data_IF_496667210667
#
_entry.id   IF_496667210667
#
_cell.length_a   1.000
_cell.length_b   1.000
_cell.length_c   1.000
_cell.angle_alpha   90.00
_cell.angle_beta   90.00
_cell.angle_gamma   90.00
#
_symmetry.space_group_name_H-M   'P 1'
#
loop_
_entity.id
_entity.type
_entity.pdbx_description
1 polymer ?
#
# COMPACT_ATOMS: atom_id res chain seq x y z
N UNK A 1 3.60 -6.76 22.90
CA UNK A 1 4.14 -5.67 21.99
C UNK A 1 3.67 -6.35 20.34
N UNK A 2 4.06 -7.72 20.59
CA UNK A 2 3.73 -7.94 18.78
C UNK A 2 2.08 -8.10 18.48
N UNK A 3 1.27 -8.59 19.79
CA UNK A 3 0.57 -9.07 19.37
C UNK A 3 -1.01 -7.76 18.88
N UNK A 4 -0.46 -6.38 19.58
CA UNK A 4 -1.15 -5.33 19.99
C UNK A 4 -0.62 -4.71 18.65
N UNK A 5 0.67 -4.84 18.12
CA UNK A 5 1.51 -4.56 16.65
C UNK A 5 0.41 -5.23 15.97
N UNK A 6 0.45 -6.56 15.89
CA UNK A 6 -0.05 -6.94 14.89
C UNK A 6 -1.67 -6.80 14.18
N UNK A 7 -2.66 -6.14 15.12
CA UNK A 7 -3.79 -5.68 15.41
C UNK A 7 -3.78 -4.21 15.03
N UNK A 8 -2.77 -3.20 14.69
CA UNK A 8 -2.51 -2.40 14.37
C UNK A 8 -2.06 -2.33 12.95
N UNK A 9 -1.68 -3.60 12.68
CA UNK A 9 -1.30 -3.89 10.92
C UNK A 9 -2.90 -4.12 10.13
N UNK A 10 -3.54 -4.64 11.03
CA UNK A 10 -5.57 -5.11 10.50
C UNK A 10 -5.68 -3.38 10.46
N UNK A 11 -5.39 -2.34 10.80
CA UNK A 11 -6.13 -1.06 10.49
C UNK A 11 -5.41 -0.57 8.88
N UNK A 12 -4.13 -0.71 8.69
CA UNK A 12 -3.61 -0.49 7.00
C UNK A 12 -5.14 -0.89 5.72
N UNK A 13 -5.34 -1.34 6.23
CA UNK A 13 -6.62 -2.00 4.67
C UNK A 13 -7.89 -0.83 4.80
N UNK A 14 -8.27 -1.43 6.13
CA UNK A 14 -9.68 -0.40 6.35
C UNK A 14 -9.34 0.84 6.25
N UNK A 15 -8.19 1.79 6.44
CA UNK A 15 -7.62 2.87 6.40
C UNK A 15 -7.30 3.26 4.48
N UNK A 16 -6.84 2.43 4.34
CA UNK A 16 -6.42 2.35 2.69
C UNK A 16 -7.86 2.01 1.25
N UNK A 17 -8.69 1.45 2.07
CA UNK A 17 -10.44 1.00 1.30
C UNK A 17 -10.95 2.63 1.35
N UNK A 18 -10.86 2.85 3.02
CA UNK A 18 -11.43 4.20 2.88
C UNK A 18 -10.88 5.22 2.28
N UNK A 19 -9.95 5.72 2.14
CA UNK A 19 -9.02 6.93 1.52
C UNK A 19 -9.26 6.80 0.31
N UNK A 20 -8.94 5.43 -0.71
CA UNK A 20 -9.27 5.18 -2.14
C UNK A 20 -10.77 5.32 -2.52
N UNK A 21 -11.60 5.35 -1.76
CA UNK A 21 -12.92 5.12 -1.92
C UNK A 21 -13.24 6.88 -1.83
N UNK A 22 -12.69 7.63 -1.15
CA UNK A 22 -13.14 9.18 -0.56
C UNK A 22 -12.65 9.63 -1.95
N UNK A 23 -11.43 9.27 -2.08
CA UNK A 23 -10.80 10.10 -3.23
C UNK A 23 -11.10 9.30 -4.70
N UNK A 24 -12.09 8.51 -4.88
CA UNK A 24 -12.28 8.30 -6.33
C UNK A 24 -11.35 7.50 -7.23
N UNK A 25 -10.40 6.69 -6.28
CA UNK A 25 -9.79 5.54 -7.02
C UNK A 25 -10.20 4.24 -7.43
N UNK A 26 -11.45 3.84 -7.25
CA UNK A 26 -11.98 2.74 -7.44
C UNK A 26 -12.88 3.06 -8.63
N UNK A 27 -12.11 2.94 -9.95
CA UNK A 27 -13.31 2.62 -11.08
C UNK A 27 -13.55 1.69 -11.58
N UNK A 28 -12.77 0.56 -11.31
CA UNK A 28 -12.85 -0.59 -12.08
C UNK A 28 -12.83 -2.04 -10.60
N UNK A 29 -13.46 -2.94 -11.28
CA UNK A 29 -13.32 -4.61 -10.55
C UNK A 29 -11.61 -4.78 -10.42
N UNK A 30 -10.84 -4.85 -11.20
CA UNK A 30 -9.46 -4.63 -10.99
C UNK A 30 -8.93 -3.47 -10.06
N UNK A 31 -9.57 -2.55 -9.90
CA UNK A 31 -8.83 -1.81 -8.73
C UNK A 31 -9.59 -2.20 -6.94
N UNK A 32 -9.90 -2.96 -6.98
CA UNK A 32 -10.62 -3.76 -5.87
C UNK A 32 -9.39 -4.71 -5.42
N UNK A 33 -8.29 -5.12 -6.31
CA UNK A 33 -7.69 -5.75 -5.91
C UNK A 33 -6.50 -4.82 -5.23
N UNK A 34 -6.26 -3.79 -5.58
CA UNK A 34 -5.41 -2.84 -5.14
C UNK A 34 -5.66 -1.63 -4.09
N UNK A 35 -6.34 -1.60 -4.02
CA UNK A 35 -7.31 -0.54 -3.00
C UNK A 35 -7.41 -0.32 -1.53
N UNK A 36 -7.00 -1.95 -0.88
CA UNK A 36 -6.84 -2.33 0.41
C UNK A 36 -5.27 -2.34 1.07
N UNK A 37 -4.41 -1.95 0.08
CA UNK A 37 -2.54 -2.01 0.08
C UNK A 37 -2.23 -1.38 -0.48
N UNK A 38 -2.63 -0.36 -1.31
CA UNK A 38 -2.21 0.73 -2.06
C UNK A 38 -2.57 1.77 -1.90
N UNK A 39 -2.60 2.88 -2.52
CA UNK A 39 -3.25 4.25 -3.01
C UNK A 39 -2.43 5.27 -4.61
N UNK A 40 -3.36 5.80 -5.09
CA UNK A 40 -2.78 6.20 -6.14
C UNK A 40 -2.63 7.54 -5.69
N UNK A 41 -1.35 8.25 -6.38
CA UNK A 41 -0.62 9.32 -6.61
C UNK A 41 -0.23 9.80 -7.64
N UNK A 42 -0.06 10.90 -8.23
CA UNK A 42 0.49 11.81 -8.90
C UNK A 42 1.88 11.07 -9.23
N UNK A 43 2.18 10.71 -10.59
CA UNK A 43 3.09 10.18 -11.22
C UNK A 43 4.31 11.59 -10.75
N UNK A 44 4.18 12.51 -10.74
CA UNK A 44 5.64 13.05 -10.39
C UNK A 44 5.98 13.63 -9.14
N UNK A 45 4.96 12.86 -8.08
CA UNK A 45 5.13 12.84 -6.93
C UNK A 45 6.14 11.00 -6.21
N UNK A 46 6.14 10.22 -7.16
CA UNK A 46 6.74 9.11 -7.10
C UNK A 46 8.37 8.93 -6.73
N UNK A 47 8.53 9.82 -7.37
CA UNK A 47 10.41 10.00 -6.96
C UNK A 47 11.12 10.38 -6.09
N UNK A 48 10.01 11.68 -5.24
CA UNK A 48 10.49 12.03 -4.03
C UNK A 48 9.41 11.39 -2.99
N UNK A 49 8.99 10.45 -3.15
CA UNK A 49 8.30 9.32 -1.96
C UNK A 49 8.76 8.44 -1.84
N UNK A 50 8.47 8.02 -0.44
CA UNK A 50 8.89 6.58 0.13
C UNK A 50 7.57 5.34 -0.23
N UNK A 51 7.64 5.22 -1.38
CA UNK A 51 6.69 4.06 -1.85
C UNK A 51 7.61 3.19 -3.11
N UNK A 52 6.72 2.04 -3.46
CA UNK A 52 6.45 1.37 -4.76
C UNK A 52 5.97 1.96 -5.40
N UNK A 53 6.05 2.05 -6.80
CA UNK A 53 5.51 2.18 -8.05
C UNK A 53 4.71 0.76 -8.12
N UNK A 54 3.12 0.63 -8.68
CA UNK A 54 3.35 -0.67 -8.87
C UNK A 54 2.55 -0.82 -10.16
N UNK A 55 2.37 0.28 -10.79
CA UNK A 55 2.17 0.71 -12.06
C UNK A 55 3.05 0.55 -13.23
N UNK A 56 3.07 -0.27 -14.21
CA UNK A 56 4.06 -0.40 -15.30
C UNK A 56 3.00 -0.70 -17.03
N UNK A 57 3.49 -0.31 -17.61
CA UNK A 57 3.09 -0.51 -19.09
C UNK A 57 3.52 -2.44 -19.51
N UNK A 58 2.74 -3.00 -20.26
CA UNK A 58 2.65 -4.04 -20.64
C UNK A 58 2.09 -3.98 -22.16
N UNK A 59 3.00 -4.74 -22.80
CA UNK A 59 2.49 -4.90 -24.21
C UNK A 59 1.46 -6.37 -24.19
N UNK A 60 0.33 -6.31 -24.65
CA UNK A 60 -0.70 -7.25 -24.78
C UNK A 60 -0.41 -8.26 -25.96
N UNK A 61 -0.86 -9.46 -26.49
CA UNK A 61 -0.34 -10.21 -27.63
C UNK A 61 -1.22 -9.62 -28.94
N UNK A 62 -1.99 -9.00 -29.03
CA UNK A 62 -2.41 -8.14 -29.89
C UNK A 62 -1.51 -6.96 -30.52
N UNK A 63 -0.22 -6.46 -29.61
CA UNK A 63 0.29 -5.35 -29.88
C UNK A 63 0.30 -4.31 -29.64
N UNK A 64 -1.16 -4.15 -28.98
CA UNK A 64 -1.05 -3.15 -28.09
C UNK A 64 -0.55 -2.52 -26.57
N UNK A 65 -0.21 -1.76 -26.08
CA UNK A 65 0.21 -1.39 -24.93
C UNK A 65 -0.57 -0.70 -23.79
N UNK A 66 -0.81 -1.50 -22.54
CA UNK A 66 -1.82 -1.59 -21.66
C UNK A 66 -1.21 -0.90 -20.13
N UNK A 67 -1.68 -0.17 -19.34
CA UNK A 67 -1.23 0.13 -18.30
C UNK A 67 -1.81 -1.09 -17.30
N UNK A 68 -0.84 -1.91 -16.68
CA UNK A 68 -0.81 -2.65 -15.85
C UNK A 68 -0.57 -2.26 -14.20
N UNK A 69 -1.38 -3.07 -13.37
CA UNK A 69 -0.89 -3.31 -11.77
C UNK A 69 -0.66 -3.86 -11.02
N UNK A 70 0.79 -4.22 -10.93
CA UNK A 70 1.04 -4.87 -9.92
C UNK A 70 0.44 -5.15 -8.44
N UNK A 71 0.17 -6.18 -7.97
CA UNK A 71 -0.14 -6.09 -6.89
C UNK A 71 0.57 -6.49 -5.75
N UNK A 72 1.77 -6.56 -6.11
CA UNK A 72 2.80 -6.96 -5.24
C UNK A 72 3.78 -5.88 -5.65
N UNK A 73 4.59 -5.08 -3.91
CA UNK A 73 5.69 -4.71 -4.44
C UNK A 73 7.08 -5.49 -4.82
N UNK A 74 8.01 -4.97 -5.39
CA UNK A 74 8.90 -5.48 -6.19
C UNK A 74 9.65 -6.28 -4.97
N UNK A 75 10.29 -7.39 -5.47
CA UNK A 75 11.22 -8.42 -4.37
C UNK A 75 12.50 -7.44 -3.87
N UNK A 76 12.99 -7.06 -4.92
CA UNK A 76 14.53 -6.09 -4.81
C UNK A 76 13.67 -4.45 -5.25
N UNK A 77 14.14 -3.73 -4.12
CA UNK A 77 13.73 -2.60 -4.33
C UNK A 77 14.82 -1.73 -5.50
N UNK A 78 14.06 -1.29 -6.86
CA UNK A 78 14.99 -0.04 -7.44
C UNK A 78 15.76 0.72 -7.25
N UNK A 79 16.83 0.52 -7.81
CA UNK A 79 17.18 2.01 -8.06
C UNK A 79 16.79 3.52 -8.10
N UNK A 80 17.21 4.41 -7.66
CA UNK A 80 16.47 6.06 -7.82
C UNK A 80 16.59 5.98 -9.66
N UNK A 81 17.70 5.37 -10.70
CA UNK A 81 17.62 5.31 -12.05
C UNK A 81 16.60 4.61 -12.82
N UNK A 82 16.88 3.36 -11.75
CA UNK A 82 15.82 2.07 -12.52
C UNK A 82 14.38 2.80 -12.10
N UNK A 83 13.96 3.57 -11.23
CA UNK A 83 12.74 4.44 -11.01
C UNK A 83 12.30 5.51 -11.76
N UNK A 84 13.33 6.63 -12.40
CA UNK A 84 13.33 7.33 -13.07
C UNK A 84 12.92 6.74 -14.25
N UNK A 85 13.69 5.77 -14.83
CA UNK A 85 13.02 4.77 -16.01
C UNK A 85 12.05 4.76 -16.32
N UNK A 86 11.26 3.96 -15.16
CA UNK A 86 9.45 3.19 -14.94
C UNK A 86 8.86 4.62 -15.04
N UNK A 87 9.42 5.56 -14.19
CA UNK A 87 8.48 6.76 -14.59
C UNK A 87 8.26 7.40 -16.14
N UNK A 88 9.54 7.55 -16.52
CA UNK A 88 9.41 8.34 -17.80
C UNK A 88 9.01 7.13 -18.98
N UNK A 89 8.86 5.95 -18.85
CA UNK A 89 8.21 5.28 -19.51
C UNK A 89 6.87 5.25 -19.35
N UNK A 90 5.75 5.23 -18.24
CA UNK A 90 4.63 5.66 -17.59
C UNK A 90 4.25 7.05 -18.37
N UNK A 91 4.88 8.29 -18.21
CA UNK A 91 4.88 9.64 -18.39
C UNK A 91 4.47 9.72 -20.19
N UNK A 92 5.61 8.87 -20.70
CA UNK A 92 5.20 9.05 -22.24
C UNK A 92 4.05 7.97 -22.71
N UNK A 93 3.82 7.52 -21.66
CA UNK A 93 2.35 6.90 -22.24
C UNK A 93 1.02 7.51 -21.86
N UNK A 94 1.29 8.71 -21.49
CA UNK A 94 0.33 9.29 -21.17
C UNK A 94 -0.08 9.31 -19.65
N UNK A 95 0.38 8.49 -18.59
CA UNK A 95 0.14 8.18 -17.52
C UNK A 95 0.27 9.53 -16.68
N UNK A 96 -1.03 9.92 -15.78
CA UNK A 96 -0.91 11.14 -14.87
C UNK A 96 -0.95 11.04 -13.73
N UNK A 97 -1.51 9.46 -13.29
CA UNK A 97 -1.63 8.96 -11.49
C UNK A 97 -1.24 7.32 -11.53
N UNK A 98 -1.25 7.06 -10.92
CA UNK A 98 0.01 5.12 -10.36
C UNK A 98 -0.78 4.87 -9.61
N UNK A 99 -0.83 3.38 -9.11
CA UNK A 99 -0.55 3.10 -8.18
C UNK A 99 0.43 2.77 -7.47
N UNK A 100 0.60 3.11 -5.90
CA UNK A 100 1.94 2.78 -5.44
C UNK A 100 1.60 2.45 -3.56
N UNK A 101 2.37 1.53 -3.29
CA UNK A 101 2.72 0.91 -2.09
C UNK A 101 3.51 1.51 -1.42
N UNK A 102 3.12 2.21 0.22
CA UNK A 102 4.19 3.16 1.42
C UNK A 102 4.93 2.19 1.96
N UNK A 103 6.38 2.47 2.02
CA UNK A 103 7.15 1.74 2.37
C UNK A 103 7.13 2.08 3.96
N UNK A 104 6.13 1.80 4.74
CA UNK A 104 6.16 1.95 6.20
C UNK A 104 7.10 0.94 7.05
N UNK A 105 8.05 1.17 7.91
CA UNK A 105 8.45 0.89 9.08
C UNK A 105 7.90 0.12 9.88
N UNK A 106 8.12 -1.34 10.21
CA UNK A 106 7.32 -1.93 11.10
C UNK A 106 7.30 -0.87 12.95
N UNK A 107 8.02 -0.14 13.14
CA UNK A 107 8.20 0.71 14.19
C UNK A 107 7.03 1.48 14.07
N UNK A 108 6.56 2.03 13.32
CA UNK A 108 5.21 2.91 13.04
C UNK A 108 3.99 2.36 13.76
N UNK A 109 3.82 1.04 13.73
CA UNK A 109 3.11 -0.11 14.46
C UNK A 109 2.89 -0.13 15.49
N UNK A 110 4.49 -0.56 15.59
CA UNK A 110 5.26 -0.79 16.96
C UNK A 110 5.18 -0.09 18.48
N UNK A 111 5.37 1.02 17.70
CA UNK A 111 5.66 2.05 18.72
C UNK A 111 4.54 3.10 19.35
N UNK A 112 3.18 3.30 19.04
CA UNK A 112 2.07 3.71 19.23
C UNK A 112 1.34 2.43 20.07
N UNK A 113 1.66 1.53 19.52
CA UNK A 113 0.84 0.50 20.58
C UNK A 113 1.63 0.21 21.73
N UNK A 114 2.66 0.82 22.24
CA UNK A 114 2.96 0.53 24.23
C UNK A 114 2.30 1.17 24.62
N UNK A 115 1.74 2.41 24.37
CA UNK A 115 0.86 3.09 25.37
C UNK A 115 -0.23 2.14 25.85
N UNK A 116 -1.53 1.92 24.84
CA UNK A 116 -2.33 0.84 25.23
C UNK A 116 -2.24 -0.55 25.57
N UNK A 117 -0.72 -1.05 25.51
CA UNK A 117 -0.33 -2.07 26.03
C UNK A 117 -0.26 -1.61 27.88
N UNK A 118 0.54 -0.57 27.72
CA UNK A 118 1.39 -0.28 29.13
C UNK A 118 -0.22 -0.04 30.12
N UNK A 119 -1.26 0.49 29.49
CA UNK A 119 -2.49 1.04 30.15
C UNK A 119 -3.11 -0.54 30.17
N UNK A 120 -3.96 -0.85 29.34
CA UNK A 120 -4.06 -2.27 29.51
C UNK A 120 -4.05 -3.71 29.82
N UNK A 121 -2.91 -4.15 29.49
CA UNK A 121 -1.57 -4.98 29.61
C UNK A 121 -2.04 -6.11 28.08
N UNK A 122 -1.95 -7.51 28.65
CA UNK A 122 -2.03 -7.96 27.54
C UNK A 122 -3.15 -8.37 26.58
N UNK A 123 -3.53 -7.92 25.47
CA UNK A 123 -4.42 -8.14 24.72
C UNK A 123 -5.33 -9.34 24.70
N UNK A 124 -4.11 -10.23 24.65
CA UNK A 124 -5.14 -11.74 24.38
C UNK A 124 -5.79 -11.95 26.04
N UNK A 125 -4.75 -12.19 27.05
CA UNK A 125 -6.02 -12.17 28.48
C UNK A 125 -7.30 -11.04 28.49
N UNK A 126 -6.94 -9.99 27.42
CA UNK A 126 -8.17 -9.13 27.70
C UNK A 126 -9.04 -10.00 27.10
N UNK A 127 -9.02 -10.37 25.68
CA UNK A 127 -9.96 -11.05 24.83
C UNK A 127 -9.94 -12.51 25.28
N UNK A 128 -9.69 -13.26 26.04
CA UNK A 128 -9.68 -14.60 26.38
C UNK A 128 -10.45 -14.15 27.75
N UNK A 129 -10.60 -13.29 28.59
CA UNK A 129 -11.44 -12.85 29.79
C UNK A 129 -12.73 -12.43 28.89
N UNK A 130 -12.56 -11.61 28.19
CA UNK A 130 -14.13 -11.04 27.34
C UNK A 130 -15.18 -12.69 26.54
N UNK A 131 -14.14 -13.53 26.18
CA UNK A 131 -14.59 -14.54 25.75
C UNK A 131 -15.09 -15.84 26.88
N UNK A 132 -15.21 -15.74 28.49
CA UNK A 132 -15.09 -16.49 29.24
C UNK A 132 -14.23 -17.60 29.65
N UNK A 133 -12.94 -17.11 29.22
CA UNK A 133 -11.96 -18.13 28.88
C UNK A 133 -10.59 -17.62 30.34
#
# INVERSE_FOLDING_TARGET
LLMWGGISFLLIPILLILKNITQGNVKSVSDLRMFWHSTVMPIDKVQDSHVWLLTSMIEMPNGELKTYHKTRAPRRTPSDEQLAIQIEELKTNNVEEVWVSYKLPLLVFLFPVILPMAIFGDIIAIILQIAGL
#
